data_IF_502945260752
#
_entry.id   IF_502945260752
#
_cell.length_a   1.000
_cell.length_b   1.000
_cell.length_c   1.000
_cell.angle_alpha   90.00
_cell.angle_beta   90.00
_cell.angle_gamma   90.00
#
_symmetry.space_group_name_H-M   'P 1'
#
loop_
_entity.id
_entity.type
_entity.pdbx_description
1 polymer ?
#
# COMPACT_ATOMS: atom_id res chain seq x y z
N UNK A 1 -5.01 -24.85 -12.13
CA UNK A 1 -6.30 -23.88 -12.46
C UNK A 1 -6.22 -22.77 -11.62
N UNK A 2 -5.51 -21.57 -11.86
CA UNK A 2 -5.90 -20.68 -10.86
C UNK A 2 -6.90 -19.57 -11.73
N UNK A 3 -8.14 -19.03 -11.42
CA UNK A 3 -9.42 -18.58 -11.66
C UNK A 3 -9.16 -17.00 -11.88
N UNK A 4 -9.06 -16.58 -12.98
CA UNK A 4 -9.05 -14.87 -12.83
C UNK A 4 -9.51 -14.14 -11.91
N UNK A 5 -10.71 -15.07 -10.97
CA UNK A 5 -11.66 -14.67 -10.67
C UNK A 5 -11.42 -14.62 -8.82
N UNK A 6 -10.44 -15.35 -8.48
CA UNK A 6 -10.07 -15.62 -7.46
C UNK A 6 -8.90 -14.55 -6.71
N UNK A 7 -8.11 -13.90 -7.65
CA UNK A 7 -6.72 -12.89 -7.40
C UNK A 7 -8.00 -11.62 -7.57
N UNK A 8 -8.93 -11.50 -8.02
CA UNK A 8 -10.14 -10.62 -8.10
C UNK A 8 -10.71 -10.41 -6.82
N UNK A 9 -10.93 -11.31 -6.43
CA UNK A 9 -11.87 -11.96 -5.09
C UNK A 9 -10.95 -10.94 -3.98
N UNK A 10 -9.66 -11.74 -4.21
CA UNK A 10 -8.27 -11.60 -2.99
C UNK A 10 -8.17 -9.92 -3.19
N UNK A 11 -8.14 -9.02 -4.16
CA UNK A 11 -8.10 -7.77 -4.10
C UNK A 11 -8.80 -7.23 -3.37
N UNK A 12 -10.25 -7.34 -3.80
CA UNK A 12 -11.37 -6.73 -3.18
C UNK A 12 -11.84 -6.89 -1.71
N UNK A 13 -11.41 -7.91 -1.22
CA UNK A 13 -11.05 -8.46 0.01
C UNK A 13 -9.62 -7.11 1.19
N UNK A 14 -8.82 -7.52 0.56
CA UNK A 14 -7.53 -6.73 0.83
C UNK A 14 -8.00 -5.13 0.91
N UNK A 15 -8.68 -4.64 -0.39
CA UNK A 15 -9.08 -3.20 -0.22
C UNK A 15 -9.93 -2.84 1.30
N UNK A 16 -10.94 -3.77 1.33
CA UNK A 16 -12.12 -3.78 2.64
C UNK A 16 -11.44 -3.97 4.23
N UNK A 17 -10.26 -4.57 4.10
CA UNK A 17 -9.30 -5.12 5.19
C UNK A 17 -8.83 -3.30 5.60
N UNK A 18 -8.48 -2.96 4.34
CA UNK A 18 -7.68 -1.89 4.28
C UNK A 18 -8.46 -0.60 4.96
N UNK A 19 -9.84 -0.29 4.08
CA UNK A 19 -10.76 0.51 4.21
C UNK A 19 -11.53 0.40 5.86
N UNK A 20 -11.44 -0.63 6.36
CA UNK A 20 -11.66 -0.98 7.95
C UNK A 20 -10.48 -0.69 9.02
N UNK A 21 -9.27 -0.78 8.28
CA UNK A 21 -8.20 -0.55 8.81
C UNK A 21 -7.53 -1.67 10.04
N UNK A 22 -8.15 -3.12 8.92
CA UNK A 22 -8.40 -4.25 9.61
C UNK A 22 -7.14 -4.87 9.45
N UNK A 23 -5.99 -5.33 10.31
CA UNK A 23 -4.38 -5.94 9.90
C UNK A 23 -3.34 -5.29 9.15
N UNK A 24 -3.97 -4.03 9.00
CA UNK A 24 -2.88 -2.70 8.41
C UNK A 24 -1.66 -2.97 9.56
N UNK A 25 -0.80 -3.14 9.34
CA UNK A 25 0.32 -3.30 10.07
C UNK A 25 1.65 -2.53 9.64
N UNK A 26 1.36 -1.77 9.29
CA UNK A 26 2.45 -0.23 8.45
C UNK A 26 1.36 0.73 8.35
N UNK A 27 1.81 2.08 8.90
CA UNK A 27 1.52 3.42 8.66
C UNK A 27 2.91 3.97 8.24
N UNK A 28 2.61 4.73 6.71
CA UNK A 28 3.13 5.30 5.71
C UNK A 28 3.34 6.61 5.45
N UNK A 29 4.13 7.40 6.39
CA UNK A 29 4.11 8.96 6.55
C UNK A 29 4.84 9.72 5.74
N UNK A 30 3.78 10.59 4.76
CA UNK A 30 4.73 11.17 3.93
C UNK A 30 4.47 13.02 4.10
N UNK A 31 5.22 13.59 4.41
CA UNK A 31 4.99 15.32 4.63
C UNK A 31 4.40 15.65 5.81
N UNK A 32 2.76 15.47 5.53
CA UNK A 32 2.05 15.97 6.92
C UNK A 32 1.27 15.14 6.56
N UNK A 33 0.70 13.92 6.03
CA UNK A 33 0.12 12.72 6.02
C UNK A 33 0.56 11.43 6.13
N UNK A 34 -0.47 10.57 6.71
CA UNK A 34 -0.18 9.18 7.13
C UNK A 34 -1.06 8.36 6.27
N UNK A 35 -0.49 7.47 5.98
CA UNK A 35 -1.44 6.16 5.18
C UNK A 35 -1.19 4.68 5.66
N UNK A 36 -2.19 4.07 6.19
CA UNK A 36 -2.33 2.91 7.12
C UNK A 36 -2.58 2.05 5.58
N UNK A 37 -1.63 0.63 5.86
CA UNK A 37 -1.67 -0.35 4.94
C UNK A 37 -1.11 -1.36 5.37
N UNK A 38 -1.22 -2.91 4.55
CA UNK A 38 -0.55 -4.12 5.09
C UNK A 38 0.82 -4.28 4.47
N UNK A 39 1.96 -4.17 5.04
CA UNK A 39 3.24 -4.50 4.42
C UNK A 39 4.04 -5.43 3.61
N UNK A 40 3.06 -6.89 3.62
CA UNK A 40 2.87 -7.76 2.98
C UNK A 40 2.60 -7.23 1.13
N UNK A 41 1.61 -6.24 1.34
CA UNK A 41 1.14 -6.09 -0.29
C UNK A 41 1.80 -5.14 -0.57
N UNK A 42 2.49 -3.73 0.36
CA UNK A 42 3.52 -2.94 -0.02
C UNK A 42 5.09 -3.57 -0.49
N UNK A 43 5.61 -4.58 0.25
CA UNK A 43 6.39 -5.55 0.01
C UNK A 43 6.21 -5.98 -1.40
N UNK A 44 5.49 -6.42 -2.04
CA UNK A 44 4.84 -6.97 -3.29
C UNK A 44 4.56 -6.07 -4.49
N UNK A 45 4.23 -5.04 -4.24
CA UNK A 45 5.00 -3.84 -5.29
C UNK A 45 6.18 -2.66 -5.13
N UNK A 46 6.77 -3.31 -4.09
CA UNK A 46 7.82 -2.16 -4.03
C UNK A 46 9.26 -2.89 -3.45
N UNK A 47 10.11 -3.05 -4.09
CA UNK A 47 11.49 -3.17 -3.64
C UNK A 47 12.27 -2.43 -2.00
N UNK A 48 11.53 -1.13 -2.18
CA UNK A 48 12.13 -0.37 -0.69
C UNK A 48 11.27 -0.89 0.32
N UNK A 49 9.88 -1.01 0.15
CA UNK A 49 9.24 -2.00 1.31
C UNK A 49 9.51 -3.28 1.55
N UNK A 50 10.00 -4.33 0.84
CA UNK A 50 10.07 -5.16 0.38
C UNK A 50 11.56 -5.47 1.36
N UNK A 51 12.86 -4.67 1.56
CA UNK A 51 13.36 -4.68 1.91
C UNK A 51 13.48 -4.20 3.58
N UNK A 52 12.52 -3.58 4.11
CA UNK A 52 12.16 -2.70 5.33
C UNK A 52 10.78 -3.93 5.78
N UNK A 53 10.50 -5.18 5.45
CA UNK A 53 10.22 -6.18 6.00
C UNK A 53 10.39 -6.61 7.88
N UNK A 54 11.64 -6.67 7.77
CA UNK A 54 12.26 -7.09 8.77
C UNK A 54 12.44 -6.10 10.14
N UNK A 55 12.22 -4.54 9.79
CA UNK A 55 12.77 -3.36 10.67
C UNK A 55 11.31 -3.18 11.12
N UNK A 56 11.36 -3.37 12.98
CA UNK A 56 10.95 -2.48 13.56
C UNK A 56 9.55 -1.47 13.52
N UNK A 57 9.06 -0.59 14.36
CA UNK A 57 7.79 -0.68 14.82
C UNK A 57 7.00 -0.07 13.26
N UNK A 58 5.53 -0.32 13.89
CA UNK A 58 4.77 -0.08 12.53
C UNK A 58 4.96 0.85 11.63
N UNK A 59 5.77 1.71 12.02
CA UNK A 59 5.51 3.48 11.40
C UNK A 59 7.31 3.40 10.37
N UNK A 60 6.60 3.92 9.21
CA UNK A 60 7.79 4.26 7.91
C UNK A 60 7.55 5.68 7.17
N UNK A 61 8.53 6.62 7.40
CA UNK A 61 8.65 7.67 6.86
C UNK A 61 9.45 8.26 6.18
N UNK A 62 8.72 8.58 4.87
CA UNK A 62 9.22 8.63 3.54
C UNK A 62 9.51 10.38 3.10
N UNK A 63 10.86 10.50 2.81
CA UNK A 63 11.32 11.67 2.25
C UNK A 63 9.97 12.48 1.19
N UNK A 64 10.24 13.64 1.95
CA UNK A 64 9.02 14.45 1.07
C UNK A 64 9.85 14.87 -0.20
N UNK A 65 11.12 15.09 -0.52
CA UNK A 65 11.94 15.62 -1.59
C UNK A 65 11.55 14.22 -2.87
N UNK A 66 11.47 13.01 -1.78
CA UNK A 66 11.67 11.74 -2.98
C UNK A 66 10.49 11.69 -3.54
N UNK A 67 9.68 11.31 -2.29
CA UNK A 67 8.19 10.70 -3.14
C UNK A 67 6.81 12.26 -2.57
N UNK A 68 6.04 12.33 -3.49
CA UNK A 68 5.12 13.49 -3.07
C UNK A 68 4.40 12.57 -2.90
N UNK A 69 2.81 13.46 -1.83
CA UNK A 69 1.69 12.52 -1.31
C UNK A 69 0.97 11.63 -2.60
N UNK A 70 0.94 12.78 -3.19
CA UNK A 70 0.24 12.16 -4.59
C UNK A 70 0.52 10.91 -5.32
N UNK A 71 1.89 10.95 -5.48
CA UNK A 71 2.46 9.59 -6.01
C UNK A 71 2.61 8.17 -4.96
N UNK A 72 2.20 8.45 -3.69
CA UNK A 72 1.94 7.00 -2.69
C UNK A 72 0.23 7.33 -2.53
N UNK A 73 -0.52 8.19 -2.76
CA UNK A 73 -1.75 8.15 -2.97
C UNK A 73 -1.92 6.89 -4.25
N UNK A 74 -1.51 6.94 -4.99
CA UNK A 74 -1.50 6.56 -6.58
C UNK A 74 -0.99 4.87 -6.19
N UNK A 75 0.33 4.73 -5.59
CA UNK A 75 0.49 3.53 -5.95
C UNK A 75 -0.31 2.44 -4.26
N UNK A 76 -0.69 3.35 -3.71
CA UNK A 76 -1.55 2.59 -2.82
C UNK A 76 -3.37 2.28 -3.51
N UNK A 77 -3.83 2.93 -4.20
CA UNK A 77 -4.93 3.02 -4.75
C UNK A 77 -4.37 1.62 -6.08
N UNK A 78 -3.43 1.76 -6.78
CA UNK A 78 -3.37 0.74 -7.55
C UNK A 78 -2.58 -0.42 -7.20
N UNK A 79 -2.16 -0.81 -5.83
CA UNK A 79 -1.80 -1.92 -5.24
C UNK A 79 -2.97 -2.63 -4.30
N UNK A 80 -4.13 -1.84 -4.11
CA UNK A 80 -5.11 -2.35 -3.36
C UNK A 80 -6.44 -2.59 -4.59
N UNK A 81 -6.51 -1.60 -6.07
CA UNK A 81 -7.42 -2.05 -6.80
C UNK A 81 -7.21 -2.70 -8.33
N UNK A 82 -5.88 -2.55 -8.41
CA UNK A 82 -5.25 -2.85 -9.28
C UNK A 82 -5.63 -1.85 -10.90
N UNK A 83 -6.15 -1.08 -10.63
CA UNK A 83 -6.29 1.13 -11.27
C UNK A 83 -5.61 1.66 -10.46
N UNK A 84 -4.74 2.66 -11.40
CA UNK A 84 -4.47 4.27 -11.27
C UNK A 84 -4.54 4.82 -12.12
N UNK A 85 -5.76 6.28 -11.53
CA UNK A 85 -6.14 6.97 -12.73
C UNK A 85 -4.96 8.15 -12.44
N UNK A 86 -4.41 8.69 -13.19
CA UNK A 86 -3.56 9.85 -12.92
C UNK A 86 -4.12 10.92 -13.60
N UNK A 87 -5.52 11.40 -13.81
CA UNK A 87 -6.28 12.60 -13.85
C UNK A 87 -6.07 13.21 -12.22
N UNK A 88 -6.00 14.73 -12.25
CA UNK A 88 -6.09 15.12 -10.88
C UNK A 88 -7.09 15.68 -11.03
#
# INVERSE_FOLDING_TARGET
YTTMSHGRLLLQRLLQQREMDFLCDITVAVSDVEFRAHRNILAAFSEYFSSQTERGPGLTTLDPDKVSRFALEKLLEFAYTGHMSLSR
#
